data_IF_030787993767
#
_entry.id   IF_030787993767
#
_cell.length_a   1.000
_cell.length_b   1.000
_cell.length_c   1.000
_cell.angle_alpha   90.00
_cell.angle_beta   90.00
_cell.angle_gamma   90.00
#
_symmetry.space_group_name_H-M   'P 1'
#
loop_
_entity.id
_entity.type
_entity.pdbx_description
1 polymer ?
#
# COMPACT_ATOMS: atom_id res chain seq x y z
N UNK A 1 4.45 8.37 -14.53
CA UNK A 1 4.42 7.08 -14.72
C UNK A 1 5.92 6.76 -13.47
N UNK A 2 6.17 5.75 -12.56
CA UNK A 2 7.22 5.72 -11.95
C UNK A 2 8.22 5.34 -12.17
N UNK A 3 9.10 5.98 -12.11
CA UNK A 3 10.80 5.79 -12.44
C UNK A 3 11.83 5.12 -11.31
N UNK A 4 12.82 4.66 -12.17
CA UNK A 4 13.27 3.85 -11.31
C UNK A 4 14.77 4.79 -10.98
N UNK A 5 15.04 4.73 -9.98
CA UNK A 5 15.72 5.73 -9.43
C UNK A 5 17.07 4.94 -9.32
N UNK A 6 18.52 5.35 -9.25
CA UNK A 6 19.61 4.62 -8.81
C UNK A 6 19.81 3.98 -7.47
N UNK A 7 18.53 4.15 -6.62
CA UNK A 7 18.37 3.22 -5.60
C UNK A 7 17.11 2.40 -5.09
N UNK A 8 16.26 2.06 -6.33
CA UNK A 8 14.67 2.24 -6.09
C UNK A 8 13.78 2.87 -6.87
N UNK A 9 12.84 2.44 -6.66
CA UNK A 9 11.46 3.57 -7.18
C UNK A 9 11.41 5.03 -6.56
N UNK A 10 11.27 5.80 -7.36
CA UNK A 10 10.55 7.04 -7.01
C UNK A 10 9.19 7.12 -7.22
N UNK A 11 8.53 7.30 -6.15
CA UNK A 11 7.07 7.80 -6.02
C UNK A 11 6.53 8.90 -7.64
N UNK A 12 5.20 8.73 -7.41
CA UNK A 12 4.61 9.65 -8.46
C UNK A 12 4.78 11.03 -7.48
N UNK A 13 4.77 11.75 -7.32
CA UNK A 13 4.41 13.35 -6.96
C UNK A 13 3.34 13.74 -7.91
N UNK A 14 2.04 14.13 -7.16
CA UNK A 14 1.13 14.74 -7.61
C UNK A 14 0.76 16.43 -7.22
N UNK A 15 1.19 16.58 -5.89
CA UNK A 15 2.04 17.95 -5.10
C UNK A 15 3.23 17.98 -5.03
N UNK A 16 4.22 18.99 -4.54
CA UNK A 16 5.67 19.56 -4.06
C UNK A 16 5.59 18.45 -2.72
N UNK A 17 4.07 18.32 -1.98
CA UNK A 17 4.39 17.13 -0.57
C UNK A 17 2.93 16.41 -0.65
N UNK A 18 3.05 15.73 -1.99
CA UNK A 18 2.02 14.65 -1.64
C UNK A 18 2.65 13.32 -2.82
N UNK A 19 3.44 12.38 -2.64
CA UNK A 19 3.32 11.39 -3.13
C UNK A 19 2.88 10.09 -3.22
N UNK A 20 2.73 9.46 -4.43
CA UNK A 20 1.65 7.65 -4.43
C UNK A 20 2.85 6.98 -4.94
N UNK A 21 2.66 5.91 -4.40
CA UNK A 21 2.72 4.90 -5.23
C UNK A 21 1.84 3.77 -5.41
N UNK A 22 1.47 3.05 -6.61
CA UNK A 22 0.10 2.14 -6.93
C UNK A 22 0.65 1.32 -7.74
N UNK A 23 -0.16 0.10 -7.83
CA UNK A 23 -0.09 -1.41 -8.12
C UNK A 23 -0.46 -1.18 -10.12
N UNK A 24 -1.52 0.07 -9.99
CA UNK A 24 -1.84 0.78 -11.30
C UNK A 24 -0.50 1.17 -11.98
N UNK A 25 0.23 1.70 -11.46
CA UNK A 25 1.75 2.41 -12.36
C UNK A 25 2.56 1.53 -13.19
N UNK A 26 2.30 0.63 -12.57
CA UNK A 26 3.58 -0.80 -12.73
C UNK A 26 2.13 -1.78 -13.86
N UNK A 27 1.19 -1.59 -14.76
CA UNK A 27 0.59 -2.44 -15.20
C UNK A 27 0.45 -1.46 -16.57
N UNK A 28 0.79 -3.02 -17.90
CA UNK A 28 1.60 -2.34 -19.19
C UNK A 28 -0.44 -1.33 -19.96
N UNK A 29 -1.64 -2.17 -19.72
CA UNK A 29 -2.59 -1.37 -19.59
C UNK A 29 -3.79 -1.06 -18.82
N UNK A 30 -3.78 0.55 -18.41
CA UNK A 30 -4.87 0.69 -17.45
C UNK A 30 -6.38 -0.24 -17.52
N UNK A 31 -6.95 -0.24 -16.18
CA UNK A 31 -7.71 -1.18 -15.58
C UNK A 31 -7.59 -2.58 -16.18
N UNK A 32 -6.21 -3.04 -16.43
CA UNK A 32 -5.79 -4.89 -16.83
C UNK A 32 -6.20 -5.49 -15.28
N UNK A 33 -6.83 -6.27 -15.15
CA UNK A 33 -7.64 -7.15 -13.64
C UNK A 33 -6.50 -8.46 -13.28
N UNK A 34 -5.50 -7.53 -12.33
CA UNK A 34 -4.35 -8.36 -11.68
C UNK A 34 -4.93 -9.09 -10.55
N UNK A 35 -4.62 -10.48 -10.79
CA UNK A 35 -5.03 -11.67 -9.83
C UNK A 35 -3.44 -12.03 -9.17
N UNK A 36 -3.63 -11.05 -8.19
CA UNK A 36 -1.96 -11.84 -7.44
C UNK A 36 -2.47 -12.87 -6.38
N UNK A 37 -1.76 -14.09 -6.45
CA UNK A 37 -2.11 -14.81 -5.48
C UNK A 37 -0.87 -14.77 -4.29
N UNK A 38 -1.35 -15.09 -3.17
CA UNK A 38 -0.33 -14.75 -1.49
C UNK A 38 1.01 -14.50 -1.76
N UNK A 39 2.11 -14.87 -1.90
CA UNK A 39 3.74 -14.36 -2.03
C UNK A 39 3.70 -13.51 -2.94
N UNK A 40 3.26 -12.91 -4.11
CA UNK A 40 2.97 -12.09 -4.81
C UNK A 40 2.87 -10.90 -4.30
N UNK A 41 1.50 -10.64 -3.71
CA UNK A 41 1.09 -9.50 -3.06
C UNK A 41 2.03 -9.49 -2.12
N UNK A 42 2.26 -9.93 -0.86
CA UNK A 42 3.14 -9.76 0.20
C UNK A 42 4.55 -9.04 -0.04
N UNK A 43 5.07 -10.18 -1.54
CA UNK A 43 6.54 -9.29 -2.14
C UNK A 43 6.08 -7.98 -2.28
N UNK A 44 4.86 -7.67 -3.11
CA UNK A 44 4.74 -6.11 -3.61
C UNK A 44 4.50 -5.34 -2.25
N UNK A 45 3.71 -5.77 -1.68
CA UNK A 45 4.09 -4.98 -0.08
C UNK A 45 5.70 -4.61 0.52
N UNK A 46 6.24 -5.65 0.81
CA UNK A 46 7.13 -5.05 0.97
C UNK A 46 8.50 -4.35 -0.19
N UNK A 47 7.66 -4.65 -1.56
CA UNK A 47 8.91 -3.89 -2.51
C UNK A 47 8.54 -2.28 -2.39
N UNK A 48 7.12 -1.83 -1.73
CA UNK A 48 5.97 -0.59 -1.63
C UNK A 48 7.22 0.01 -0.55
N UNK A 49 7.38 -0.88 0.35
CA UNK A 49 7.56 -0.07 2.03
C UNK A 49 9.56 0.21 2.01
N UNK A 50 9.80 -0.71 1.43
CA UNK A 50 11.74 -1.03 1.13
C UNK A 50 11.99 -0.68 -0.04
N UNK A 51 11.32 -0.57 -1.01
CA UNK A 51 12.43 -0.15 -2.37
C UNK A 51 11.88 1.01 -3.18
N UNK A 52 10.57 1.55 -2.20
CA UNK A 52 10.28 2.80 -2.95
C UNK A 52 10.87 4.08 -2.13
N UNK A 53 11.17 5.47 -2.34
CA UNK A 53 12.62 6.41 -2.33
C UNK A 53 11.29 7.35 -1.88
N UNK A 54 10.48 7.16 -0.37
CA UNK A 54 9.46 7.84 0.49
C UNK A 54 10.53 9.30 0.61
N UNK A 55 11.10 8.59 1.13
CA UNK A 55 11.89 10.33 1.67
C UNK A 55 11.94 10.85 2.92
N UNK A 56 11.76 11.64 3.69
CA UNK A 56 11.36 12.33 4.84
C UNK A 56 9.80 12.60 4.62
N UNK A 57 8.90 11.77 5.21
CA UNK A 57 7.28 12.04 5.27
C UNK A 57 6.96 11.88 6.44
N UNK A 58 6.10 12.72 6.91
CA UNK A 58 5.47 12.70 8.23
C UNK A 58 4.27 11.57 8.14
N UNK A 59 3.52 10.89 7.35
CA UNK A 59 2.71 10.30 7.11
C UNK A 59 2.59 9.62 6.21
N UNK A 60 2.50 8.03 6.54
CA UNK A 60 2.32 6.91 5.18
C UNK A 60 1.32 6.64 5.23
N UNK A 61 0.29 7.02 4.25
CA UNK A 61 -1.20 6.05 4.35
C UNK A 61 -1.16 5.02 3.38
N UNK A 62 -1.93 4.15 3.56
CA UNK A 62 -1.76 3.04 2.95
C UNK A 62 -2.84 2.29 2.91
N UNK A 63 -3.67 1.78 1.54
CA UNK A 63 -4.62 1.72 0.84
C UNK A 63 -4.72 0.30 0.26
N UNK A 64 -4.98 -0.61 1.60
CA UNK A 64 -5.57 -2.16 1.23
C UNK A 64 -6.48 -2.68 0.96
N UNK A 65 -6.40 -3.39 -0.09
CA UNK A 65 -7.99 -4.34 -0.49
C UNK A 65 -8.87 -3.81 0.52
N UNK A 66 -10.48 -4.55 0.35
CA UNK A 66 -11.44 -4.88 1.08
C UNK A 66 -11.35 -6.05 1.77
N UNK A 67 -11.47 -6.26 3.23
CA UNK A 67 -11.87 -7.43 3.86
C UNK A 67 -10.74 -7.52 5.28
N UNK A 68 -10.63 -8.64 6.14
CA UNK A 68 -9.89 -9.10 7.09
C UNK A 68 -8.31 -9.26 6.22
N UNK A 69 -7.98 -9.63 5.28
CA UNK A 69 -6.95 -10.94 4.75
C UNK A 69 -5.76 -10.32 4.66
N UNK A 70 -4.32 -11.22 4.70
CA UNK A 70 -3.10 -11.43 5.39
C UNK A 70 -2.31 -9.90 4.79
N UNK A 71 -2.94 -8.47 3.98
CA UNK A 71 -2.37 -7.39 3.91
C UNK A 71 -2.16 -6.42 5.30
N UNK A 72 -3.29 -6.14 6.00
CA UNK A 72 -3.21 -5.63 7.16
C UNK A 72 -2.12 -6.24 7.68
N UNK A 73 -2.02 -7.64 8.04
CA UNK A 73 -1.00 -7.94 9.05
C UNK A 73 -0.14 -7.94 8.71
N UNK A 74 0.06 -8.16 6.95
CA UNK A 74 1.57 -8.18 6.63
C UNK A 74 2.36 -6.85 6.69
N UNK A 75 1.43 -5.44 6.58
CA UNK A 75 1.96 -4.12 6.80
C UNK A 75 1.93 -3.57 8.26
N UNK A 76 1.41 -4.57 9.30
CA UNK A 76 1.88 -4.24 10.44
C UNK A 76 3.06 -4.64 10.98
N UNK A 77 3.42 -5.78 10.54
CA UNK A 77 4.39 -7.16 10.48
C UNK A 77 5.88 -6.42 10.27
N UNK A 78 5.78 -5.79 8.82
CA UNK A 78 6.87 -5.44 8.43
C UNK A 78 7.38 -3.68 8.71
N UNK A 79 6.34 -3.16 9.17
CA UNK A 79 6.52 -1.89 9.96
C UNK A 79 6.50 -2.17 11.43
N UNK A 80 6.36 -3.03 12.07
CA UNK A 80 6.81 -3.21 13.38
C UNK A 80 7.39 -2.60 13.94
N UNK A 81 8.85 -1.91 13.56
CA UNK A 81 9.76 -1.44 14.02
C UNK A 81 9.58 0.66 14.00
N UNK A 82 8.62 0.51 12.86
CA UNK A 82 8.16 1.89 12.82
C UNK A 82 7.38 2.66 13.59
N UNK A 83 6.77 1.95 14.85
CA UNK A 83 5.87 2.27 15.53
C UNK A 83 4.72 2.43 14.83
N UNK A 84 3.88 1.51 14.17
CA UNK A 84 2.93 2.60 13.46
C UNK A 84 1.45 3.00 14.81
N UNK A 85 1.66 4.36 14.59
CA UNK A 85 0.67 5.07 15.53
C UNK A 85 -1.31 4.60 15.64
N UNK A 86 -1.35 4.03 14.65
CA UNK A 86 -2.99 3.65 14.37
C UNK A 86 -3.63 2.95 13.36
N UNK A 87 -4.66 2.28 13.27
CA UNK A 87 -5.16 1.91 11.89
C UNK A 87 -6.79 2.50 11.90
N UNK A 88 -7.19 2.98 10.81
CA UNK A 88 -8.78 3.86 10.57
C UNK A 88 -9.49 2.61 10.00
N UNK A 89 -10.28 2.26 10.15
CA UNK A 89 -11.33 1.38 9.79
C UNK A 89 -12.50 2.16 9.50
N UNK A 90 -12.74 1.55 7.67
CA UNK A 90 -13.65 2.18 6.73
C UNK A 90 -14.81 1.43 6.55
N UNK A 91 -16.25 1.30 7.67
CA UNK A 91 -17.13 0.42 7.33
C UNK A 91 -18.51 1.52 7.32
N UNK A 92 -19.45 0.70 6.61
CA UNK A 92 -20.87 0.93 6.46
C UNK A 92 -21.93 0.65 7.29
N UNK A 93 -22.58 1.30 7.80
CA UNK A 93 -23.81 0.92 8.47
C UNK A 93 -24.91 -0.02 8.28
N UNK A 94 -24.45 -1.41 7.81
CA UNK A 94 -24.87 -2.38 7.83
C UNK A 94 -24.59 -3.56 9.11
N UNK A 95 -25.74 -4.37 9.65
CA UNK A 95 -25.62 -5.24 10.55
C UNK A 95 -24.66 -6.00 9.89
N UNK A 96 -24.44 -6.64 8.56
CA UNK A 96 -23.22 -7.71 8.59
C UNK A 96 -21.90 -7.02 8.19
N UNK A 97 -21.49 -5.96 8.20
CA UNK A 97 -20.59 -5.05 8.00
C UNK A 97 -20.09 -4.64 9.75
N UNK A 98 -20.66 -5.34 10.99
CA UNK A 98 -20.26 -5.46 12.23
C UNK A 98 -19.58 -6.63 12.89
N UNK A 99 -19.71 -7.63 11.91
CA UNK A 99 -18.93 -8.99 12.12
C UNK A 99 -17.51 -8.98 11.27
N UNK A 100 -17.43 -8.50 9.75
CA UNK A 100 -16.51 -8.32 8.82
C UNK A 100 -15.16 -7.46 9.48
N UNK A 101 -15.70 -6.64 10.86
CA UNK A 101 -13.96 -5.61 11.30
C UNK A 101 -13.86 -6.33 12.11
#
# INVERSE_FOLDING_TARGET
QVHLSGSGWSPVYVEENLSVMSVGFLLSVPNDAVIWRGPKKNGMIKQFLHDVEWGEIDYLIVDTPPGTSDEHLSIVQYLSSAHIDAAVIITIPQEISLQDV
#
